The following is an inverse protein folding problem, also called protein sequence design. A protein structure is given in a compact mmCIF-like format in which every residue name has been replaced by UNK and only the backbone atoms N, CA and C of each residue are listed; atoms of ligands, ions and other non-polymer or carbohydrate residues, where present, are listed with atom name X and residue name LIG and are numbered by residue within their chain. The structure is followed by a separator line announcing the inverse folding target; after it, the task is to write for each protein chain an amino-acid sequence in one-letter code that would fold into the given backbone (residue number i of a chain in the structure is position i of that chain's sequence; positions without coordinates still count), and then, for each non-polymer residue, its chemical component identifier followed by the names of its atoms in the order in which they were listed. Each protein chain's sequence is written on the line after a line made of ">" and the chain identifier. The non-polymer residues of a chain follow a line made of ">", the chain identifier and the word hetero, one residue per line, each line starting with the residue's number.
data_IF_243646135712
#
_entry.id   IF_243646135712
#
_cell.length_a   1.000
_cell.length_b   1.000
_cell.length_c   1.000
_cell.angle_alpha   90.00
_cell.angle_beta   90.00
_cell.angle_gamma   90.00
#
_symmetry.space_group_name_H-M   'P 1'
#
loop_
_entity.id
_entity.type
_entity.pdbx_description
1 polymer ?
#
# COMPACT_ATOMS: atom_id res chain seq x y z
N UNK A 1 3.80 15.71 19.68
CA UNK A 1 4.69 14.43 19.94
C UNK A 1 4.81 14.12 18.58
N UNK A 2 6.24 14.40 17.99
CA UNK A 2 6.77 13.71 16.48
C UNK A 2 5.82 12.44 16.39
N UNK A 3 5.26 12.29 15.25
CA UNK A 3 4.23 11.08 15.20
C UNK A 3 5.62 9.57 15.18
N UNK A 4 5.43 8.73 15.96
CA UNK A 4 6.53 7.69 16.29
C UNK A 4 5.86 6.93 14.67
N UNK A 5 6.89 6.89 13.51
CA UNK A 5 6.74 5.87 12.66
C UNK A 5 5.62 4.62 12.99
N UNK A 6 4.77 4.32 12.40
CA UNK A 6 4.24 3.58 12.75
C UNK A 6 4.75 1.54 12.98
N UNK A 7 4.61 1.19 14.08
CA UNK A 7 5.54 -0.34 14.51
C UNK A 7 5.66 -1.00 13.00
N UNK A 8 4.71 -0.84 11.72
CA UNK A 8 4.54 -2.04 10.48
C UNK A 8 5.68 -0.83 10.09
N UNK A 9 5.99 0.37 9.92
CA UNK A 9 6.50 1.25 8.64
C UNK A 9 8.13 0.76 9.12
N UNK A 10 8.40 0.79 10.77
CA UNK A 10 9.67 0.15 11.37
C UNK A 10 10.24 -1.11 11.01
N UNK A 11 9.47 -2.04 10.85
CA UNK A 11 9.58 -3.42 9.95
C UNK A 11 9.60 -3.76 8.66
N UNK A 12 9.20 -1.99 7.98
CA UNK A 12 9.71 -2.72 6.37
C UNK A 12 10.78 -1.48 5.79
N UNK A 13 10.84 -0.95 6.70
CA UNK A 13 12.00 0.25 6.53
C UNK A 13 13.31 -0.44 6.18
N UNK A 14 14.00 -1.59 6.44
CA UNK A 14 15.05 -2.34 6.48
C UNK A 14 15.09 -2.86 5.38
N UNK A 15 14.22 -3.56 4.97
CA UNK A 15 14.08 -3.29 3.47
C UNK A 15 14.49 -3.11 2.60
N UNK A 16 14.20 -1.65 2.39
CA UNK A 16 14.13 -0.58 1.39
C UNK A 16 15.36 0.50 1.56
N UNK A 17 15.89 0.62 0.14
CA UNK A 17 17.14 1.79 -0.18
C UNK A 17 16.35 2.92 0.06
N UNK A 18 16.86 3.89 0.38
CA UNK A 18 16.61 5.31 -0.06
C UNK A 18 15.28 5.93 -0.58
N UNK A 19 15.76 5.68 -2.05
CA UNK A 19 15.04 5.86 -2.86
C UNK A 19 13.55 5.11 -2.88
N UNK A 20 13.59 3.99 -2.77
CA UNK A 20 12.48 3.29 -2.78
C UNK A 20 11.65 3.70 -1.41
N UNK A 21 12.15 3.61 -0.07
CA UNK A 21 11.28 4.49 1.13
C UNK A 21 10.99 5.80 0.58
N UNK A 22 11.51 7.11 0.06
CA UNK A 22 11.52 8.02 -0.59
C UNK A 22 10.17 8.21 -1.57
N UNK A 23 9.52 7.05 -2.04
CA UNK A 23 8.16 6.81 -3.30
C UNK A 23 7.47 5.95 -2.66
N UNK A 24 7.28 5.15 -1.28
CA UNK A 24 6.68 4.74 -0.40
C UNK A 24 6.13 5.06 0.03
N UNK A 25 6.48 6.50 0.82
CA UNK A 25 6.18 7.29 1.66
C UNK A 25 4.64 8.17 1.16
N UNK A 26 4.29 8.92 -0.15
CA UNK A 26 2.91 9.45 0.17
C UNK A 26 2.14 8.40 0.23
N UNK A 27 2.54 6.89 -0.32
CA UNK A 27 1.30 5.69 -0.44
C UNK A 27 1.20 5.27 1.31
N UNK A 28 1.52 5.48 1.89
CA UNK A 28 1.99 5.34 3.24
C UNK A 28 0.90 6.30 4.30
N UNK A 29 1.88 7.43 3.99
CA UNK A 29 1.08 8.45 4.29
C UNK A 29 -1.03 8.61 4.03
N UNK A 30 -1.35 8.28 2.84
CA UNK A 30 -2.87 8.22 2.40
C UNK A 30 -3.45 7.07 3.06
N UNK A 31 -2.58 5.79 3.51
CA UNK A 31 -3.43 4.63 4.32
C UNK A 31 -3.23 4.79 5.16
N UNK A 32 -1.99 5.63 6.37
CA UNK A 32 -2.55 6.37 7.25
C UNK A 32 -3.80 6.55 7.69
N UNK A 33 -4.01 8.00 6.57
CA UNK A 33 -5.05 8.33 6.87
C UNK A 33 -6.96 7.82 6.79
N UNK A 34 -6.44 6.77 6.11
CA UNK A 34 -7.58 5.94 6.27
C UNK A 34 -8.17 5.25 7.43
N UNK A 35 -7.16 4.75 8.26
CA UNK A 35 -7.45 4.80 10.06
C UNK A 35 -7.93 3.02 9.85
N UNK A 36 -7.23 2.42 9.44
CA UNK A 36 -7.46 0.58 8.73
C UNK A 36 -6.93 0.51 10.74
N UNK A 37 -7.14 -0.82 10.95
CA UNK A 37 -6.71 -1.33 12.12
C UNK A 37 -5.21 -1.93 11.64
N UNK A 38 -4.30 -1.72 12.64
CA UNK A 38 -2.80 -1.89 12.65
C UNK A 38 -2.50 -3.28 11.50
N UNK A 39 -2.92 -4.58 12.25
CA UNK A 39 -2.98 -5.81 11.66
C UNK A 39 -3.77 -5.62 9.51
N UNK A 40 -4.43 -4.91 9.56
CA UNK A 40 -5.04 -4.19 8.12
C UNK A 40 -4.39 -3.50 7.35
N UNK A 41 -3.91 -2.38 8.43
CA UNK A 41 -2.67 -1.76 8.28
C UNK A 41 -1.42 -2.23 7.19
N UNK A 42 -1.27 -2.39 8.53
CA UNK A 42 0.00 -3.73 8.19
C UNK A 42 0.04 -4.45 6.53
N UNK A 43 -0.88 -5.37 6.48
CA UNK A 43 -0.82 -6.12 5.14
C UNK A 43 -0.96 -5.33 3.79
N UNK A 44 -2.01 -3.86 3.87
CA UNK A 44 -1.84 -3.33 2.83
C UNK A 44 -1.16 -2.53 2.86
N UNK A 45 -0.07 -2.17 3.64
CA UNK A 45 1.46 -1.38 3.44
C UNK A 45 2.55 -2.49 2.87
N UNK A 46 1.87 -3.96 3.16
CA UNK A 46 2.81 -5.11 2.28
C UNK A 46 2.59 -4.88 0.86
N UNK A 47 1.35 -4.62 0.54
CA UNK A 47 0.95 -4.93 -0.93
C UNK A 47 1.71 -3.76 -1.67
N UNK A 48 1.93 -2.45 -1.16
CA UNK A 48 2.61 -0.75 -1.59
C UNK A 48 3.71 -1.01 -1.72
N UNK A 49 4.38 -2.28 -0.98
CA UNK A 49 6.00 -2.11 -0.93
C UNK A 49 5.85 -3.44 -2.42
N UNK A 50 5.26 -4.37 -2.65
CA UNK A 50 5.56 -5.46 -3.24
C UNK A 50 5.24 -4.47 -4.64
N UNK A 51 4.50 -3.89 -4.99
CA UNK A 51 4.36 -2.52 -6.09
C UNK A 51 5.35 -2.29 -6.37
N UNK A 52 6.11 -1.63 -5.18
CA UNK A 52 7.15 -0.64 -5.08
C UNK A 52 8.42 -1.77 -5.52
N UNK A 53 8.26 -2.88 -5.57
CA UNK A 53 9.44 -3.92 -5.54
C UNK A 53 8.97 -4.73 -6.95
N UNK A 54 8.30 -4.45 -7.74
CA UNK A 54 7.92 -5.15 -8.95
C UNK A 54 8.78 -4.32 -10.30
N UNK A 55 9.07 -5.31 -10.45
CA UNK A 55 10.18 -5.35 -11.88
C UNK A 55 9.48 -5.32 -13.39
N UNK A 56 8.18 -6.14 -13.38
CA UNK A 56 7.30 -6.35 -14.64
C UNK A 56 6.31 -5.73 -14.23
N UNK A 57 5.34 -5.32 -15.44
CA UNK A 57 3.84 -4.91 -15.25
C UNK A 57 3.10 -5.57 -15.13
N UNK A 58 2.99 -7.05 -15.17
CA UNK A 58 2.78 -8.21 -14.48
C UNK A 58 2.88 -8.32 -13.54
N UNK A 59 3.68 -7.93 -12.48
CA UNK A 59 4.16 -8.11 -11.17
C UNK A 59 3.08 -6.97 -10.39
N UNK A 60 3.71 -5.48 -10.89
CA UNK A 60 2.35 -4.98 -10.64
C UNK A 60 1.25 -5.10 -10.35
N UNK A 61 0.45 -5.48 -11.84
CA UNK A 61 -1.11 -5.98 -11.54
C UNK A 61 -1.34 -7.02 -10.84
N UNK A 62 -0.62 -8.02 -10.62
CA UNK A 62 -0.80 -9.38 -9.52
C UNK A 62 -0.68 -8.54 -8.10
N UNK A 63 -0.02 -7.72 -7.80
CA UNK A 63 0.18 -6.99 -6.28
C UNK A 63 -0.71 -6.01 -6.17
N UNK A 64 -1.39 -5.10 -7.15
CA UNK A 64 -2.19 -4.05 -7.35
C UNK A 64 -3.91 -5.52 -7.13
N UNK A 65 -4.06 -6.02 -7.95
CA UNK A 65 -5.57 -7.41 -7.78
C UNK A 65 -5.43 -7.74 -6.06
N UNK A 66 -4.25 -8.26 -5.99
CA UNK A 66 -4.32 -8.47 -4.36
C UNK A 66 -4.48 -8.06 -3.63
N UNK A 67 -4.04 -6.31 -3.62
CA UNK A 67 -4.20 -5.51 -2.73
C UNK A 67 -6.02 -5.27 -3.05
N UNK A 68 -6.30 -5.17 -3.98
CA UNK A 68 -7.50 -4.66 -4.16
C UNK A 68 -8.36 -5.55 -3.75
N UNK A 69 -8.32 -6.93 -4.07
CA UNK A 69 -9.04 -8.28 -3.48
C UNK A 69 -8.91 -8.21 -1.72
N UNK A 70 -8.12 -8.11 -1.10
CA UNK A 70 -7.98 -7.63 0.28
C UNK A 70 -9.13 -6.54 0.63
N UNK A 71 -8.74 -5.90 0.07
CA UNK A 71 -9.53 -4.23 0.68
C UNK A 71 -11.35 -5.17 0.38
N UNK A 72 -11.48 -5.27 -0.83
CA UNK A 72 -12.44 -6.66 -0.81
C UNK A 72 -13.59 -7.10 0.31
N UNK A 73 -12.26 -7.66 0.54
CA UNK A 73 -12.67 -9.00 1.62
C UNK A 73 -12.78 -7.91 3.10
N UNK A 74 -11.90 -7.13 3.64
CA UNK A 74 -12.18 -6.08 4.77
C UNK A 74 -14.06 -5.48 4.44
N UNK A 75 -13.99 -5.31 3.43
CA UNK A 75 -15.44 -4.42 3.00
C UNK A 75 -16.20 -5.78 3.59
N UNK A 76 -16.11 -6.92 2.57
CA UNK A 76 -17.44 -7.84 2.76
C UNK A 76 -17.71 -8.71 4.29
N UNK A 77 -16.28 -8.75 5.29
CA UNK A 77 -16.15 -9.13 6.43
C UNK A 77 -17.05 -7.91 7.53
N UNK A 78 -17.37 -6.61 6.75
CA UNK A 78 -17.89 -5.37 7.56
C UNK A 78 -16.54 -5.12 8.56
N UNK A 79 -15.08 -5.22 8.37
CA UNK A 79 -13.75 -4.46 9.21
C UNK A 79 -14.17 -3.45 8.22
N UNK A 80 -14.44 -2.88 7.58
CA UNK A 80 -14.39 -1.05 7.02
C UNK A 80 -15.07 -1.27 6.15
N UNK A 81 -16.13 0.50 5.64
CA UNK A 81 -17.21 0.81 5.04
C UNK A 81 -16.68 0.47 3.41
N UNK A 82 -17.76 0.84 2.79
CA UNK A 82 -17.81 0.52 1.72
C UNK A 82 -16.79 1.86 0.78
N UNK A 83 -17.36 3.01 1.56
CA UNK A 83 -16.11 4.40 1.15
C UNK A 83 -14.71 3.93 1.33
N UNK A 84 -14.41 3.27 2.35
CA UNK A 84 -12.97 3.03 3.20
C UNK A 84 -12.75 2.12 1.82
N UNK A 85 -13.19 1.05 1.80
CA UNK A 85 -12.50 0.13 0.55
C UNK A 85 -12.46 0.73 -0.50
N UNK A 86 -13.54 1.78 -1.14
CA UNK A 86 -12.71 2.68 -2.36
C UNK A 86 -11.56 3.17 -2.25
N UNK A 87 -12.03 4.54 -1.28
CA UNK A 87 -10.83 4.28 -1.15
C UNK A 87 -8.98 4.12 -0.49
N UNK A 88 -9.32 2.76 -0.73
CA UNK A 88 -7.93 1.89 -0.14
C UNK A 88 -7.94 1.22 -1.76
N UNK A 89 -8.60 0.87 -2.45
CA UNK A 89 -8.75 0.36 -3.88
C UNK A 89 -8.05 1.60 -4.65
N UNK A 90 -8.34 2.93 -4.60
CA UNK A 90 -7.75 4.30 -5.53
C UNK A 90 -6.49 4.09 -5.28
N UNK A 91 -6.15 3.88 -3.77
CA UNK A 91 -4.46 4.02 -3.20
C UNK A 91 -3.89 2.98 -4.22
N UNK A 92 -3.88 1.82 -3.73
CA UNK A 92 -3.27 0.79 -4.79
C UNK A 92 -3.08 1.13 -6.33
N UNK A 93 -4.66 1.51 -6.89
CA UNK A 93 -4.40 1.93 -8.47
C UNK A 93 -3.15 3.44 -8.77
N UNK A 94 -3.23 4.50 -8.22
CA UNK A 94 -2.07 4.73 -7.59
C UNK A 94 -0.52 4.79 -7.63
N UNK A 95 -0.66 3.43 -6.83
CA UNK A 95 0.83 3.08 -6.78
C UNK A 95 1.23 2.27 -7.68
N UNK A 96 0.18 1.59 -7.71
CA UNK A 96 0.68 0.76 -9.39
C UNK A 96 0.88 1.77 -10.31
N UNK A 97 0.13 2.76 -10.55
CA UNK A 97 0.38 3.94 -11.57
C UNK A 97 1.63 4.17 -11.61
N UNK A 98 2.07 4.96 -10.44
CA UNK A 98 3.46 4.87 -10.42
C UNK A 98 4.81 4.31 -10.53
N UNK A 99 4.17 2.58 -10.03
CA UNK A 99 4.99 1.53 -10.78
C UNK A 99 5.49 1.44 -11.86
N UNK A 100 4.30 1.72 -12.87
CA UNK A 100 4.16 2.18 -14.52
C UNK A 100 5.21 2.57 -14.72
N UNK A 101 4.95 3.91 -14.18
CA UNK A 101 6.10 5.30 -15.01
C UNK A 101 7.43 4.68 -14.31
N UNK A 102 8.06 4.14 -13.35
CA UNK A 102 9.18 3.72 -12.93
C UNK A 102 9.54 2.60 -13.82
N UNK A 103 8.80 1.69 -14.24
CA UNK A 103 9.28 0.87 -15.10
C UNK A 103 9.33 1.10 -16.38
N UNK A 104 9.10 1.93 -17.11
CA UNK A 104 9.03 2.40 -18.49
C UNK A 104 10.33 3.71 -18.53
N UNK A 105 10.35 3.50 -17.45
CA UNK A 105 11.69 4.61 -17.60
C UNK A 105 13.21 4.01 -17.49
#
# INVERSE_FOLDING_TARGET
>A
MPDSCPNYLAKMLPSLNPAEAAELVPSVGALKALGLEDNSQFTAALYLMEMLKATTEAELDMHMNQGKGFAEGLSCAKQISSSMCVSLCDLFDEAAQRGRLRIAA
#
